data_IF_958890052713
#
_entry.id   IF_958890052713
#
_cell.length_a   1.000
_cell.length_b   1.000
_cell.length_c   1.000
_cell.angle_alpha   90.00
_cell.angle_beta   90.00
_cell.angle_gamma   90.00
#
_symmetry.space_group_name_H-M   'P 1'
#
loop_
_entity.id
_entity.type
_entity.pdbx_description
1 polymer ?
#
# COMPACT_ATOMS: atom_id res chain seq x y z
N UNK A 1 12.72 6.65 -9.53
CA UNK A 1 12.23 5.31 -8.48
C UNK A 1 13.71 5.57 -7.31
N UNK A 2 13.08 5.71 -5.88
CA UNK A 2 14.44 5.12 -5.43
C UNK A 2 14.80 3.54 -5.47
N UNK A 3 16.20 3.63 -6.01
CA UNK A 3 16.70 2.38 -5.90
C UNK A 3 16.62 1.24 -4.19
N UNK A 4 16.92 0.57 -4.10
CA UNK A 4 17.14 -0.03 -3.34
C UNK A 4 19.26 0.09 -2.57
N UNK A 5 19.05 0.55 -1.86
CA UNK A 5 20.82 1.09 -1.35
C UNK A 5 21.20 -0.13 -0.13
N UNK A 6 22.02 -0.80 -1.09
CA UNK A 6 22.58 -2.18 0.21
C UNK A 6 23.23 -1.45 1.02
N UNK A 7 23.46 -0.37 1.31
CA UNK A 7 24.25 -0.18 2.59
C UNK A 7 24.21 0.39 3.67
N UNK A 8 22.22 0.90 3.52
CA UNK A 8 20.92 1.29 4.15
C UNK A 8 20.27 0.05 4.70
N UNK A 9 20.22 -0.38 5.66
CA UNK A 9 19.32 -1.57 6.53
C UNK A 9 17.38 -1.23 6.23
N UNK A 10 16.91 -2.00 6.22
CA UNK A 10 15.60 -1.30 6.16
C UNK A 10 14.32 -1.56 7.35
N UNK A 11 14.08 -0.87 7.54
CA UNK A 11 12.73 -1.02 9.04
C UNK A 11 11.58 -1.07 8.39
N UNK A 12 10.74 -1.85 9.05
CA UNK A 12 8.90 -2.01 8.44
C UNK A 12 8.66 -0.77 9.17
N UNK A 13 7.23 -0.29 9.49
CA UNK A 13 6.45 -0.12 10.13
C UNK A 13 5.77 -0.86 9.93
N UNK A 14 4.81 -1.30 11.60
CA UNK A 14 3.73 -2.32 12.00
C UNK A 14 4.65 -3.72 11.71
N UNK A 15 3.73 -4.30 12.70
CA UNK A 15 4.49 -5.66 13.10
C UNK A 15 3.38 -6.91 12.76
N UNK A 16 1.79 -6.51 11.94
CA UNK A 16 0.85 -7.05 11.62
C UNK A 16 0.82 -8.29 10.74
N UNK A 17 -0.06 -8.79 10.46
CA UNK A 17 0.42 -10.07 9.32
C UNK A 17 0.72 -9.34 7.78
N UNK A 18 -0.08 -8.13 7.41
CA UNK A 18 0.74 -7.55 6.09
C UNK A 18 2.23 -7.48 6.69
N UNK A 19 2.67 -6.58 7.22
CA UNK A 19 4.59 -6.41 8.04
C UNK A 19 4.71 -7.81 7.36
N UNK A 20 4.30 -8.94 8.13
CA UNK A 20 5.41 -10.22 7.73
C UNK A 20 5.33 -10.61 6.83
N UNK A 21 4.33 -10.59 5.80
CA UNK A 21 4.48 -10.91 4.26
C UNK A 21 5.02 -9.64 3.55
N UNK A 22 5.15 -8.63 3.90
CA UNK A 22 6.32 -7.36 3.39
C UNK A 22 7.58 -8.04 3.72
N UNK A 23 8.25 -8.57 4.77
CA UNK A 23 9.55 -8.48 4.94
C UNK A 23 10.03 -9.62 4.48
N UNK A 24 8.91 -11.09 3.86
CA UNK A 24 10.08 -11.75 3.45
C UNK A 24 9.83 -11.57 1.93
N UNK A 25 8.87 -10.72 1.38
CA UNK A 25 8.89 -9.96 -0.01
C UNK A 25 10.01 -8.62 -0.43
N UNK A 26 10.34 -8.05 0.89
CA UNK A 26 11.66 -7.63 0.71
C UNK A 26 13.14 -7.96 0.95
N UNK A 27 13.23 -9.56 1.64
CA UNK A 27 14.01 -9.84 1.75
C UNK A 27 14.35 -10.61 0.15
N UNK A 28 13.44 -10.92 -0.29
CA UNK A 28 13.29 -11.72 -2.24
C UNK A 28 13.24 -10.65 -2.85
N UNK A 29 13.40 -9.66 -2.59
CA UNK A 29 13.78 -8.48 -3.56
C UNK A 29 15.28 -7.55 -3.06
N UNK A 30 16.16 -8.65 -2.27
CA UNK A 30 17.33 -7.84 -1.98
C UNK A 30 17.76 -6.81 -0.60
N UNK A 31 16.59 -6.85 -0.19
CA UNK A 31 17.02 -5.59 0.89
C UNK A 31 16.82 -6.35 2.34
N UNK A 32 17.71 -5.79 3.06
CA UNK A 32 18.20 -6.18 4.66
C UNK A 32 17.15 -5.44 5.71
N UNK A 33 16.61 -6.30 5.93
CA UNK A 33 15.35 -6.11 6.60
C UNK A 33 15.99 -6.24 8.18
N UNK A 34 15.98 -5.59 9.21
CA UNK A 34 16.37 -5.64 10.79
C UNK A 34 15.45 -5.60 11.56
N UNK A 35 14.35 -5.14 11.43
CA UNK A 35 13.00 -5.47 12.03
C UNK A 35 12.06 -3.94 12.07
N UNK A 36 11.13 -3.90 12.93
CA UNK A 36 9.80 -3.08 12.69
C UNK A 36 9.67 -2.32 13.98
N UNK A 37 8.97 -0.85 13.55
CA UNK A 37 8.82 -0.26 14.48
C UNK A 37 7.45 -0.16 14.50
N UNK A 38 6.73 -0.56 15.63
CA UNK A 38 5.30 -1.16 15.96
C UNK A 38 4.88 -0.22 17.23
N UNK A 39 4.24 0.75 17.71
CA UNK A 39 3.89 1.50 18.94
C UNK A 39 2.93 0.36 19.58
N UNK A 40 2.24 -0.13 19.23
CA UNK A 40 1.53 -1.47 20.08
C UNK A 40 1.84 -2.55 20.60
N UNK A 41 3.59 -3.09 19.98
CA UNK A 41 4.09 -3.78 20.23
C UNK A 41 5.80 -3.56 21.02
N UNK A 42 5.42 -2.23 21.27
CA UNK A 42 6.16 -1.11 22.09
C UNK A 42 6.88 -2.16 23.55
N UNK A 43 8.04 -2.51 23.46
CA UNK A 43 8.39 -3.48 24.77
C UNK A 43 8.74 -4.96 24.37
N UNK A 44 8.07 -5.59 23.74
CA UNK A 44 8.11 -6.84 22.85
C UNK A 44 9.70 -6.84 22.23
N UNK A 45 10.28 -7.99 22.62
CA UNK A 45 11.73 -8.34 21.30
C UNK A 45 11.09 -8.14 20.23
N UNK A 46 10.54 -8.95 19.93
CA UNK A 46 9.83 -9.38 18.40
C UNK A 46 8.47 -9.81 18.30
N UNK A 47 7.79 -9.72 17.28
CA UNK A 47 6.58 -10.46 17.11
C UNK A 47 6.86 -11.42 15.73
N UNK A 48 6.63 -12.56 16.08
CA UNK A 48 6.55 -13.63 14.80
C UNK A 48 7.86 -13.74 13.94
N UNK A 49 9.03 -13.10 14.72
CA UNK A 49 10.62 -13.75 14.66
C UNK A 49 10.56 -12.32 13.98
N UNK A 50 10.23 -11.31 13.85
CA UNK A 50 10.45 -9.80 13.25
C UNK A 50 10.64 -8.87 14.91
N UNK A 51 12.01 -8.84 15.20
CA UNK A 51 12.61 -7.74 15.79
C UNK A 51 11.85 -6.43 16.31
N UNK A 52 11.37 -5.89 16.96
CA UNK A 52 10.88 -4.22 17.28
C UNK A 52 11.99 -3.84 17.98
N UNK A 53 12.25 -2.73 17.01
CA UNK A 53 13.28 -1.87 17.37
C UNK A 53 12.67 -0.57 18.41
N UNK A 54 11.70 -0.25 18.36
CA UNK A 54 10.81 0.79 19.57
C UNK A 54 9.41 1.20 18.70
N UNK A 55 8.63 2.12 18.93
CA UNK A 55 7.82 3.12 18.72
C UNK A 55 7.78 3.86 17.64
N UNK A 56 6.59 4.86 17.69
CA UNK A 56 6.84 5.86 16.53
C UNK A 56 7.63 7.40 17.01
N UNK A 57 8.38 6.84 18.16
CA UNK A 57 9.59 7.76 18.88
C UNK A 57 10.60 8.10 17.93
N UNK A 58 10.58 6.94 17.40
CA UNK A 58 12.09 6.44 16.18
C UNK A 58 12.35 7.53 15.31
N UNK A 59 10.95 7.57 14.86
CA UNK A 59 10.56 8.12 13.93
C UNK A 59 10.40 9.85 13.80
N UNK A 60 10.89 10.03 14.62
CA UNK A 60 11.29 11.39 14.74
C UNK A 60 12.69 12.10 14.94
N UNK A 61 13.50 11.05 14.98
CA UNK A 61 14.87 10.87 15.42
C UNK A 61 15.68 11.13 13.81
N UNK A 62 16.11 12.22 13.87
CA UNK A 62 16.73 12.50 12.00
C UNK A 62 18.05 11.82 11.89
N UNK A 63 18.75 11.11 12.68
CA UNK A 63 19.84 10.55 12.43
C UNK A 63 19.83 8.99 12.71
N UNK A 64 18.60 8.25 13.26
CA UNK A 64 17.34 6.72 12.86
C UNK A 64 17.07 6.97 11.27
N UNK A 65 16.37 8.27 10.67
CA UNK A 65 16.24 8.30 9.76
C UNK A 65 16.79 8.28 8.62
N UNK A 66 17.97 9.04 8.46
CA UNK A 66 19.12 9.00 7.42
C UNK A 66 19.65 7.80 7.60
N UNK A 67 20.17 6.99 8.68
CA UNK A 67 20.77 5.72 9.02
C UNK A 67 19.77 4.60 7.83
N UNK A 68 18.26 4.57 7.62
CA UNK A 68 17.76 3.56 6.67
C UNK A 68 16.45 4.01 5.64
N UNK A 69 16.49 2.66 5.30
CA UNK A 69 15.05 2.78 4.75
C UNK A 69 14.34 2.41 5.31
N UNK A 70 12.80 2.95 5.05
CA UNK A 70 11.74 2.41 5.22
C UNK A 70 10.62 2.05 4.26
N UNK A 71 9.81 0.76 4.89
CA UNK A 71 8.54 0.30 4.26
C UNK A 71 7.75 0.50 5.41
N UNK A 72 6.10 0.54 4.78
CA UNK A 72 4.94 0.78 5.37
C UNK A 72 4.15 -0.41 5.19
N UNK A 73 4.79 -1.34 6.45
CA UNK A 73 3.57 -2.98 6.36
C UNK A 73 2.01 -2.79 6.86
N UNK A 74 1.33 -1.87 6.57
CA UNK A 74 -0.08 -1.45 7.23
C UNK A 74 -1.40 -1.43 5.75
N UNK A 75 -2.10 -2.54 5.87
CA UNK A 75 -3.13 -2.87 4.91
C UNK A 75 -3.89 -1.79 5.14
N UNK A 76 -4.23 -1.02 5.58
CA UNK A 76 -4.93 -0.02 5.84
C UNK A 76 -4.49 1.30 5.04
N UNK A 77 -5.23 1.32 4.12
CA UNK A 77 -5.01 3.07 3.38
C UNK A 77 -4.45 4.48 4.12
N UNK A 78 -5.26 4.91 4.83
CA UNK A 78 -5.23 6.30 5.61
C UNK A 78 -4.10 5.61 6.18
N UNK A 79 -3.88 4.73 7.09
CA UNK A 79 -3.21 4.73 8.35
C UNK A 79 -1.59 4.57 7.48
N UNK A 80 -1.55 4.11 6.17
CA UNK A 80 -0.47 3.61 5.55
C UNK A 80 -0.02 5.29 5.06
N UNK A 81 -0.94 5.90 4.35
CA UNK A 81 -0.58 7.70 3.88
C UNK A 81 0.24 8.49 5.16
N UNK A 82 -0.60 8.40 6.39
CA UNK A 82 0.23 8.65 7.76
C UNK A 82 0.98 8.63 7.91
N UNK A 83 1.30 7.67 8.17
CA UNK A 83 2.62 7.02 8.12
C UNK A 83 3.46 7.33 7.48
N UNK A 84 3.50 7.18 5.55
CA UNK A 84 4.11 7.51 3.66
C UNK A 84 4.22 8.94 4.61
N UNK A 85 3.19 9.64 5.21
CA UNK A 85 3.69 11.54 5.02
C UNK A 85 4.71 11.67 6.36
N UNK A 86 4.52 11.29 7.35
CA UNK A 86 5.54 11.26 8.36
C UNK A 86 6.46 10.87 7.82
N UNK A 87 6.98 10.13 6.68
CA UNK A 87 8.09 9.48 6.89
C UNK A 87 8.91 10.40 5.64
N UNK A 88 8.12 10.82 4.77
CA UNK A 88 8.58 11.62 3.44
C UNK A 88 8.79 13.38 4.31
N UNK A 89 7.69 13.74 4.87
CA UNK A 89 8.22 14.91 5.66
C UNK A 89 10.03 14.84 6.38
N UNK A 90 9.88 13.95 7.03
CA UNK A 90 11.28 13.74 7.30
C UNK A 90 12.39 13.56 6.59
N UNK A 91 12.20 13.43 5.65
CA UNK A 91 13.20 12.76 4.25
C UNK A 91 13.53 11.84 4.13
N UNK A 92 12.58 10.52 4.60
CA UNK A 92 13.11 9.28 4.86
C UNK A 92 13.69 8.44 3.32
N UNK A 93 14.16 7.54 3.21
CA UNK A 93 14.44 6.95 1.92
C UNK A 93 13.04 5.95 2.34
N UNK A 94 12.13 5.80 1.35
CA UNK A 94 11.02 5.15 1.06
C UNK A 94 11.17 4.31 -0.10
N UNK A 95 12.36 3.27 -0.77
CA UNK A 95 12.18 2.46 -2.06
C UNK A 95 10.61 2.05 -2.08
N UNK A 96 10.33 1.71 -3.61
CA UNK A 96 9.88 0.63 -4.05
C UNK A 96 9.87 -0.71 -3.91
N UNK A 97 9.47 -1.36 -3.30
CA UNK A 97 9.82 -3.24 -2.41
C UNK A 97 8.68 -3.87 -4.09
N UNK A 98 9.22 -4.35 -4.96
CA UNK A 98 8.75 -5.27 -6.03
C UNK A 98 9.10 -6.33 -6.06
N UNK A 99 7.99 -7.53 -5.32
CA UNK A 99 8.85 -9.05 -5.77
C UNK A 99 8.78 -9.09 -6.91
N UNK A 100 9.77 -10.26 -7.13
CA UNK A 100 10.45 -10.85 -8.26
C UNK A 100 9.83 -11.06 -9.67
N UNK A 101 8.36 -12.00 -8.74
CA UNK A 101 7.40 -12.46 -9.58
C UNK A 101 6.48 -11.66 -10.48
N UNK A 102 6.33 -10.36 -10.18
CA UNK A 102 6.12 -9.03 -10.82
C UNK A 102 6.34 -8.53 -11.81
N UNK A 103 5.73 -8.71 -12.97
CA UNK A 103 5.28 -7.43 -14.21
C UNK A 103 5.25 -6.06 -13.94
N UNK A 104 5.89 -5.33 -14.43
CA UNK A 104 6.27 -3.58 -14.30
C UNK A 104 6.78 -3.27 -15.58
N UNK A 105 5.78 -2.56 -16.53
CA UNK A 105 6.26 -2.16 -17.82
C UNK A 105 7.28 -0.84 -17.51
N UNK A 106 8.18 -0.94 -18.62
CA UNK A 106 9.16 0.03 -18.76
C UNK A 106 8.44 1.49 -18.23
N UNK A 107 7.72 2.12 -18.99
CA UNK A 107 6.74 3.03 -19.12
C UNK A 107 5.82 3.35 -18.07
N UNK A 108 5.41 2.35 -17.49
CA UNK A 108 5.23 2.47 -16.01
C UNK A 108 5.83 3.34 -14.90
N UNK A 109 5.07 4.10 -14.12
CA UNK A 109 5.92 5.11 -13.03
C UNK A 109 5.20 4.58 -11.72
N UNK A 110 6.18 4.49 -10.41
CA UNK A 110 5.88 4.00 -9.58
C UNK A 110 6.95 5.41 -8.51
N UNK A 111 5.57 5.34 -7.50
CA UNK A 111 6.18 6.53 -6.47
C UNK A 111 6.96 5.90 -5.39
N UNK A 112 7.56 6.64 -4.14
CA UNK A 112 7.64 6.27 -3.23
C UNK A 112 7.26 5.39 -2.14
N UNK A 113 7.60 4.64 -1.71
CA UNK A 113 7.32 3.15 -1.19
C UNK A 113 6.09 2.52 -1.67
N UNK A 114 6.12 2.28 -2.74
CA UNK A 114 4.88 1.56 -3.85
C UNK A 114 5.38 -0.09 -3.34
N UNK A 115 4.29 -1.16 -2.96
CA UNK A 115 4.50 -2.40 -2.30
C UNK A 115 3.96 -3.25 -3.90
N UNK A 116 4.85 -3.96 -4.22
CA UNK A 116 3.81 -5.51 -5.54
C UNK A 116 4.40 -6.20 -4.76
N UNK A 117 3.23 -7.08 -4.42
CA UNK A 117 3.19 -8.40 -3.13
C UNK A 117 3.73 -9.80 -4.04
N UNK A 118 3.32 -9.58 -4.96
CA UNK A 118 3.56 -10.53 -5.93
C UNK A 118 2.51 -10.87 -7.01
N UNK A 119 3.44 -11.48 -8.25
CA UNK A 119 2.42 -11.53 -9.33
C UNK A 119 1.79 -10.85 -9.67
N UNK A 120 2.32 -9.63 -9.19
CA UNK A 120 0.95 -8.11 -10.26
C UNK A 120 1.69 -8.01 -11.67
N UNK A 121 1.19 -7.26 -12.61
CA UNK A 121 1.26 -7.35 -13.83
C UNK A 121 0.81 -5.61 -13.72
N UNK A 122 1.90 -4.47 -13.88
CA UNK A 122 1.51 -3.33 -13.88
C UNK A 122 2.00 -2.67 -15.33
N UNK A 123 0.92 -2.22 -16.27
CA UNK A 123 1.28 -2.22 -17.62
C UNK A 123 2.22 -0.99 -17.83
N UNK A 124 1.73 -0.41 -19.36
CA UNK A 124 1.72 0.72 -20.09
C UNK A 124 1.47 1.66 -19.78
N UNK A 125 2.64 2.82 -19.17
CA UNK A 125 1.83 4.04 -19.04
C UNK A 125 0.62 3.96 -17.90
N UNK A 126 1.29 3.06 -17.34
CA UNK A 126 0.16 2.97 -15.54
C UNK A 126 1.16 3.36 -14.43
N UNK A 127 0.30 4.54 -13.77
CA UNK A 127 0.23 5.43 -12.59
C UNK A 127 0.21 4.48 -11.17
N UNK A 128 1.21 4.61 -10.73
CA UNK A 128 1.04 3.77 -8.53
C UNK A 128 1.85 5.74 -8.33
N UNK A 129 0.59 6.10 -7.54
CA UNK A 129 1.15 6.81 -6.78
C UNK A 129 2.09 6.69 -5.27
N UNK A 130 2.83 7.41 -4.86
CA UNK A 130 3.08 7.11 -3.06
C UNK A 130 2.44 6.27 -2.43
N UNK A 131 3.15 5.15 -1.60
CA UNK A 131 2.33 4.43 -0.95
C UNK A 131 1.67 3.65 -1.48
N UNK A 132 1.30 2.89 -2.79
CA UNK A 132 0.31 2.21 -3.37
C UNK A 132 0.62 1.14 -3.03
N UNK A 133 -0.50 -0.26 -2.51
CA UNK A 133 0.10 -1.34 -2.34
C UNK A 133 -1.28 -2.13 -3.10
N UNK A 134 0.09 -2.51 -4.17
CA UNK A 134 -0.73 -4.14 -4.62
C UNK A 134 -0.43 -5.51 -3.81
N UNK A 135 -1.44 -6.31 -3.46
CA UNK A 135 -1.41 -7.73 -2.71
C UNK A 135 -1.36 -8.36 -3.68
N UNK A 136 -1.19 -9.81 -3.48
CA UNK A 136 -0.93 -10.81 -4.65
C UNK A 136 -1.60 -11.23 -5.87
N UNK A 137 -1.55 -10.84 -6.83
CA UNK A 137 -1.98 -11.31 -8.73
C UNK A 137 -2.78 -9.91 -8.97
N UNK A 138 -2.16 -9.05 -8.16
CA UNK A 138 -3.29 -7.91 -8.76
C UNK A 138 -3.08 -7.58 -9.98
N UNK A 139 -3.79 -6.80 -10.89
CA UNK A 139 -3.84 -6.37 -12.37
C UNK A 139 -4.16 -4.98 -12.51
N UNK A 140 -3.06 -3.67 -12.83
CA UNK A 140 -3.56 -2.68 -13.47
C UNK A 140 -2.92 -2.45 -14.74
N UNK A 141 -4.46 -2.07 -15.11
CA UNK A 141 -4.12 -1.74 -16.82
C UNK A 141 -3.80 -0.69 -17.21
N UNK A 142 -3.45 -0.73 -18.67
CA UNK A 142 -2.75 0.61 -19.12
C UNK A 142 -3.12 1.90 -19.31
N UNK A 143 -2.14 2.76 -18.92
CA UNK A 143 -2.92 4.21 -18.81
C UNK A 143 -3.48 4.81 -17.18
N UNK A 144 -4.15 3.58 -16.46
CA UNK A 144 -4.58 3.91 -15.27
C UNK A 144 -3.75 4.36 -14.37
N UNK A 145 -4.55 5.00 -13.33
CA UNK A 145 -3.53 5.68 -12.34
C UNK A 145 -4.21 5.59 -10.73
N UNK A 146 -3.37 4.99 -9.76
CA UNK A 146 -4.07 4.62 -8.42
C UNK A 146 -3.81 5.47 -8.15
N UNK A 147 -4.19 6.17 -7.68
CA UNK A 147 -3.80 7.83 -6.52
C UNK A 147 -2.74 7.38 -5.17
N UNK A 148 -2.66 7.90 -4.51
CA UNK A 148 -1.95 8.12 -3.42
C UNK A 148 -2.33 6.67 -2.07
N UNK A 149 -1.68 6.09 -2.11
CA UNK A 149 -1.94 5.12 -0.93
C UNK A 149 -2.87 4.14 -1.12
N UNK A 150 -3.58 3.83 -2.43
CA UNK A 150 -4.60 3.09 -2.56
C UNK A 150 -4.05 1.66 -2.36
N UNK A 151 -4.57 0.94 -1.94
CA UNK A 151 -4.83 -0.96 -1.60
C UNK A 151 -5.91 -1.33 -2.50
N UNK A 152 -5.34 -1.94 -3.10
CA UNK A 152 -5.99 -3.18 -3.97
C UNK A 152 -5.28 -4.57 -3.26
N UNK A 153 -6.68 -5.30 -2.94
CA UNK A 153 -6.60 -6.63 -2.32
C UNK A 153 -6.30 -8.00 -3.06
N UNK A 154 -5.59 -8.70 -2.70
CA UNK A 154 -5.53 -9.98 -3.49
C UNK A 154 -6.64 -10.50 -4.99
N UNK A 155 -5.92 -10.53 -6.17
CA UNK A 155 -6.59 -11.07 -7.17
C UNK A 155 -7.68 -9.69 -7.87
N UNK A 156 -7.59 -9.15 -7.25
CA UNK A 156 -7.95 -7.44 -7.82
C UNK A 156 -7.70 -7.25 -9.16
N UNK A 157 -8.59 -6.62 -10.01
CA UNK A 157 -8.33 -6.49 -11.62
C UNK A 157 -8.66 -4.98 -11.62
N UNK A 158 -7.60 -4.08 -12.35
CA UNK A 158 -8.24 -2.79 -12.73
C UNK A 158 -7.86 -2.98 -14.34
N UNK A 159 -8.88 -2.75 -15.21
CA UNK A 159 -8.73 -2.52 -16.30
C UNK A 159 -8.25 -1.22 -17.01
N UNK A 160 -8.45 -0.74 -18.42
CA UNK A 160 -7.10 0.41 -19.00
C UNK A 160 -8.18 1.46 -18.63
N UNK A 161 -6.98 2.30 -18.21
CA UNK A 161 -7.98 4.28 -18.02
C UNK A 161 -8.82 3.94 -17.04
N UNK A 162 -8.44 3.77 -16.16
CA UNK A 162 -9.27 3.62 -14.92
C UNK A 162 -8.40 4.97 -13.94
N UNK A 163 -9.14 5.65 -12.86
CA UNK A 163 -8.99 6.33 -12.27
C UNK A 163 -9.46 6.42 -11.11
N UNK A 164 -8.26 5.54 -9.78
CA UNK A 164 -8.82 5.61 -8.80
C UNK A 164 -8.18 6.81 -7.54
N UNK A 165 -8.96 7.34 -6.93
CA UNK A 165 -8.82 8.34 -6.04
C UNK A 165 -7.80 8.09 -4.99
N UNK A 166 -7.17 8.74 -3.87
CA UNK A 166 -6.30 8.79 -3.03
C UNK A 166 -7.12 7.44 -1.87
N UNK A 167 -5.98 7.26 -1.23
CA UNK A 167 -6.79 6.22 0.01
C UNK A 167 -8.06 5.03 0.01
N UNK A 168 -8.40 4.94 -1.25
CA UNK A 168 -9.17 3.77 -2.03
C UNK A 168 -8.98 2.52 -1.55
N UNK A 169 -9.37 1.58 -1.06
CA UNK A 169 -9.52 0.51 -0.82
C UNK A 169 -10.58 -0.76 -2.28
N UNK A 170 -9.62 -1.31 -2.86
CA UNK A 170 -9.97 -2.74 -3.49
C UNK A 170 -10.11 -3.85 -3.10
N UNK A 171 -11.08 -4.30 -2.80
CA UNK A 171 -11.36 -6.00 -2.43
C UNK A 171 -11.28 -6.74 -2.62
N UNK A 172 -10.55 -7.73 -2.32
CA UNK A 172 -10.20 -9.12 -2.56
C UNK A 172 -11.05 -9.76 -4.04
N UNK A 173 -10.33 -10.04 -4.89
CA UNK A 173 -11.04 -10.02 -6.35
C UNK A 173 -11.97 -9.25 -6.91
N UNK A 174 -11.64 -7.89 -6.40
CA UNK A 174 -12.91 -6.77 -7.22
C UNK A 174 -12.28 -6.90 -8.65
N UNK A 175 -13.60 -6.41 -9.23
CA UNK A 175 -13.33 -6.06 -11.07
C UNK A 175 -13.75 -4.73 -11.50
N UNK A 176 -12.52 -3.91 -12.12
CA UNK A 176 -12.89 -2.43 -12.55
C UNK A 176 -12.82 -2.29 -13.97
N UNK A 177 -14.04 -2.39 -14.46
CA UNK A 177 -13.70 -2.00 -16.26
C UNK A 177 -13.25 -1.11 -16.89
N UNK A 178 -12.93 -0.64 -17.50
CA UNK A 178 -12.14 0.36 -18.66
C UNK A 178 -12.96 1.56 -18.13
N UNK A 179 -11.66 2.81 -18.55
CA UNK A 179 -12.72 4.26 -18.24
C UNK A 179 -13.05 4.65 -17.06
N UNK A 180 -13.02 4.39 -16.13
CA UNK A 180 -14.22 4.07 -14.66
C UNK A 180 -13.63 5.10 -13.47
N UNK A 181 -14.23 6.04 -13.17
CA UNK A 181 -13.42 6.76 -11.91
C UNK A 181 -14.35 6.25 -10.68
N UNK A 182 -12.95 5.74 -9.53
CA UNK A 182 -13.58 5.51 -8.47
C UNK A 182 -13.37 6.88 -7.25
N UNK A 183 -14.07 7.37 -6.50
CA UNK A 183 -13.33 8.27 -6.12
C UNK A 183 -12.76 8.41 -5.02
N UNK A 184 -11.91 9.60 -4.36
CA UNK A 184 -10.81 9.11 -2.68
C UNK A 184 -11.85 7.96 -1.56
N UNK A 185 -10.94 7.64 -0.86
CA UNK A 185 -11.57 7.47 0.54
C UNK A 185 -12.48 6.19 -0.11
N UNK A 186 -13.04 5.63 -1.21
CA UNK A 186 -14.16 4.87 -1.42
C UNK A 186 -13.36 3.15 -1.36
N UNK A 187 -14.24 2.74 -0.32
CA UNK A 187 -14.24 0.88 -0.75
C UNK A 187 -14.95 0.30 -1.52
N UNK A 188 -14.25 -0.20 -2.52
CA UNK A 188 -15.01 -1.70 -3.50
C UNK A 188 -14.98 -3.03 -2.55
N UNK A 189 -16.15 -3.45 -2.34
CA UNK A 189 -16.16 -4.79 -1.58
C UNK A 189 -15.88 -5.82 -2.28
N UNK A 190 -15.34 -6.96 -1.69
CA UNK A 190 -14.69 -8.29 -2.31
C UNK A 190 -15.94 -8.42 -3.45
N UNK A 191 -14.58 -9.00 -4.36
CA UNK A 191 -16.31 -9.94 -5.77
C UNK A 191 -17.04 -8.47 -6.21
N UNK A 192 -16.68 -7.03 -6.11
CA UNK A 192 -17.42 -6.54 -6.40
C UNK A 192 -16.69 -6.38 -8.01
N UNK A 193 -18.07 -5.93 -9.23
CA UNK A 193 -17.64 -5.62 -10.42
C UNK A 193 -18.24 -3.81 -10.55
N UNK A 194 -17.10 -3.60 -10.87
CA UNK A 194 -17.16 -1.65 -10.92
C UNK A 194 -17.57 -1.88 -12.39
N UNK A 195 -18.97 -1.17 -12.96
CA UNK A 195 -19.17 -0.94 -14.05
C UNK A 195 -19.78 0.69 -15.01
N UNK A 196 -19.32 1.23 -13.18
CA UNK A 196 -19.48 3.00 -13.75
C UNK A 196 -18.73 3.73 -12.63
N UNK A 197 -18.69 5.00 -12.91
CA UNK A 197 -18.49 5.67 -11.99
C UNK A 197 -18.56 5.49 -10.17
N UNK A 198 -18.03 5.69 -9.24
CA UNK A 198 -18.20 5.45 -8.09
C UNK A 198 -17.59 6.80 -7.32
N UNK A 199 -18.54 7.12 -6.27
CA UNK A 199 -18.55 8.67 -6.15
C UNK A 199 -17.13 8.71 -4.91
N UNK A 200 -16.57 9.49 -3.93
CA UNK A 200 -15.78 9.43 -2.93
C UNK A 200 -16.73 9.13 -1.57
N UNK A 201 -15.53 8.70 -0.87
CA UNK A 201 -16.57 8.54 0.68
C UNK A 201 -17.87 7.41 0.90
N UNK A 202 -17.54 6.50 -0.27
CA UNK A 202 -18.50 5.43 -0.46
C UNK A 202 -18.10 4.13 0.00
N UNK A 203 -18.90 3.15 0.01
CA UNK A 203 -18.64 1.88 0.08
C UNK A 203 -19.29 1.42 -1.00
N UNK A 204 -19.69 0.84 -2.13
CA UNK A 204 -19.24 0.31 -3.03
C UNK A 204 -19.66 -1.47 -3.40
N UNK A 205 -21.27 -2.42 -3.07
CA UNK A 205 -20.56 -3.85 -3.25
C UNK A 205 -21.23 -4.31 -4.38
N UNK A 206 -21.19 -5.82 -4.73
CA UNK A 206 -22.08 -6.48 -5.43
C UNK A 206 -22.02 -6.42 -7.25
N UNK A 207 -22.56 -7.00 -7.78
CA UNK A 207 -21.72 -7.17 -9.07
C UNK A 207 -23.35 -7.26 -10.11
N UNK A 208 -23.40 -5.98 -10.62
CA UNK A 208 -22.95 -4.48 -11.28
C UNK A 208 -22.84 -3.67 -9.99
N UNK A 209 -21.52 -3.36 -9.56
CA UNK A 209 -21.08 -2.75 -7.63
C UNK A 209 -22.36 -1.53 -7.53
N UNK A 210 -22.81 -1.12 -6.59
CA UNK A 210 -23.62 -0.19 -6.21
C UNK A 210 -23.68 0.16 -4.59
N UNK A 211 -23.80 1.61 -4.63
CA UNK A 211 -22.91 2.55 -3.49
C UNK A 211 -24.58 1.80 -2.56
N UNK A 212 -23.64 1.37 -1.18
CA UNK A 212 -24.86 0.88 -0.22
C UNK A 212 -24.21 1.78 0.90
N UNK A 213 -23.24 2.62 1.43
CA UNK A 213 -23.55 3.25 2.49
C UNK A 213 -22.48 4.67 2.20
N UNK A 214 -22.27 5.52 2.78
CA UNK A 214 -21.40 6.52 3.12
C UNK A 214 -20.02 5.91 4.31
N UNK A 215 -18.81 6.06 3.64
CA UNK A 215 -17.06 5.78 4.01
C UNK A 215 -17.03 6.83 4.82
N UNK A 216 -17.44 7.85 6.02
CA UNK A 216 -17.02 8.71 6.09
C UNK A 216 -15.52 8.80 6.66
N UNK A 217 -14.56 10.18 6.76
CA UNK A 217 -13.01 9.90 7.07
C UNK A 217 -13.55 9.95 8.54
N UNK A 218 -12.92 8.47 9.17
CA UNK A 218 -12.39 8.76 10.52
C UNK A 218 -11.42 9.35 10.66
N UNK A 219 -11.38 10.50 11.11
CA UNK A 219 -10.37 11.86 11.63
C UNK A 219 -9.79 10.98 13.14
N UNK A 220 -10.38 10.22 13.13
CA UNK A 220 -10.08 9.59 14.74
C UNK A 220 -9.20 8.39 14.88
N UNK A 221 -9.24 7.77 13.18
CA UNK A 221 -8.16 6.68 13.22
C UNK A 221 -7.29 6.63 14.17
N UNK A 222 -7.32 6.26 15.08
CA UNK A 222 -5.91 5.57 16.35
C UNK A 222 -6.03 4.64 15.58
N UNK A 223 -4.89 4.47 14.77
CA UNK A 223 -4.39 3.07 14.02
C UNK A 223 -4.29 1.35 14.85
N UNK A 224 -5.14 1.36 14.46
CA UNK A 224 -6.35 -0.17 14.85
C UNK A 224 -6.85 -1.04 13.30
N UNK A 225 -6.54 -2.12 13.71
CA UNK A 225 -7.47 -2.94 12.48
C UNK A 225 -8.75 -2.89 12.55
N UNK A 226 -9.64 -1.89 11.54
CA UNK A 226 -10.88 -2.37 12.20
C UNK A 226 -11.82 -2.32 10.40
N UNK A 227 -11.32 -3.53 9.54
CA UNK A 227 -11.77 -3.31 8.38
C UNK A 227 -11.91 -4.46 8.44
N UNK A 228 -12.95 -5.32 9.09
CA UNK A 228 -13.72 -6.89 8.57
C UNK A 228 -14.94 -6.86 8.60
#
# INVERSE_FOLDING_TARGET
MSRNDPSKPMVIIGSGGHAFCLREIALLAGFNVIGAIDRTSTGKQSVNGLPILGGDDLLLDSSFIQAHQFAVGIGNPVARNRYGDLLLRQGADCPAIINPSSYVSADASLGAGVLLMGMNAVNHAARLDDFVALDWQVTVGHGSHLGRAVFAGPGSRVAGDVVCGKESYLGLGCQVIEKVSIGEHSVIGAGATVTRDIPSNVVAVGSPAKVIKENPLDTNLALGPQFY
#
